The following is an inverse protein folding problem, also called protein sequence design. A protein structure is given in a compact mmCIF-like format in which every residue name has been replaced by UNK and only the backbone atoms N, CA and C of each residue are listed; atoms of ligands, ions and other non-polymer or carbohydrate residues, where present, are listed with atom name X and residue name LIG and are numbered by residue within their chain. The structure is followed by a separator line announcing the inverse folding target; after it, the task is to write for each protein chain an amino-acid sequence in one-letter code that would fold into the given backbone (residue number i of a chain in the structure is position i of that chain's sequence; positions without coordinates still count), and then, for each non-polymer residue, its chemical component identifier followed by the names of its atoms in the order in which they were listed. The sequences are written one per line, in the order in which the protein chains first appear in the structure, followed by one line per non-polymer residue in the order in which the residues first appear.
data_IF_977119952872
#
_entry.id   IF_977119952872
#
_cell.length_a   1.000
_cell.length_b   1.000
_cell.length_c   1.000
_cell.angle_alpha   90.00
_cell.angle_beta   90.00
_cell.angle_gamma   90.00
#
_symmetry.space_group_name_H-M   'P 1'
#
loop_
_entity.id
_entity.type
_entity.pdbx_description
1 polymer ?
#
# COMPACT_ATOMS: atom_id res chain seq x y z
N UNK A 1 12.15 -10.92 -0.56
CA UNK A 1 11.59 -10.24 -1.63
C UNK A 1 12.56 -8.79 -2.10
N UNK A 2 12.63 -8.44 -3.24
CA UNK A 2 13.53 -7.19 -3.34
C UNK A 2 12.56 -6.10 -3.60
N UNK A 3 12.97 -4.67 -3.46
CA UNK A 3 12.41 -3.27 -3.18
C UNK A 3 11.52 -3.49 -4.61
N UNK A 4 11.83 -3.81 -5.81
CA UNK A 4 11.30 -4.13 -6.91
C UNK A 4 10.21 -4.68 -7.32
N UNK A 5 9.82 -5.88 -6.41
CA UNK A 5 9.25 -6.92 -6.23
C UNK A 5 7.99 -6.08 -5.40
N UNK A 6 8.46 -5.30 -4.36
CA UNK A 6 7.62 -4.60 -3.46
C UNK A 6 6.65 -3.78 -4.16
N UNK A 7 7.14 -3.19 -5.27
CA UNK A 7 6.99 -1.67 -5.71
C UNK A 7 5.65 -2.09 -6.78
N UNK A 8 6.32 -3.22 -7.60
CA UNK A 8 5.55 -3.62 -8.68
C UNK A 8 4.28 -4.16 -7.80
N UNK A 9 4.30 -5.35 -6.92
CA UNK A 9 3.38 -5.68 -6.07
C UNK A 9 1.95 -4.34 -5.33
N UNK A 10 2.85 -3.49 -4.80
CA UNK A 10 2.22 -2.07 -4.88
C UNK A 10 1.72 -1.66 -5.85
N UNK A 11 2.37 -1.57 -6.47
CA UNK A 11 1.62 -0.88 -7.92
C UNK A 11 -0.14 -1.38 -8.45
N UNK A 12 0.18 -2.86 -8.27
CA UNK A 12 -1.18 -3.64 -8.81
C UNK A 12 -2.36 -3.65 -7.52
N UNK A 13 -2.31 -2.97 -6.17
CA UNK A 13 -2.73 -3.08 -5.66
C UNK A 13 -3.37 -1.64 -5.76
N UNK A 14 -2.64 -0.53 -6.07
CA UNK A 14 -2.85 0.92 -6.57
C UNK A 14 -3.94 0.80 -8.02
N UNK A 15 -3.86 0.14 -8.67
CA UNK A 15 -4.09 -0.39 -9.91
C UNK A 15 -5.54 -0.61 -9.52
N UNK A 16 -5.77 -1.63 -8.44
CA UNK A 16 -7.46 -2.39 -7.98
C UNK A 16 -8.38 -1.02 -7.40
N UNK A 17 -7.16 -0.23 -6.92
CA UNK A 17 -8.09 0.83 -6.09
C UNK A 17 -8.88 1.62 -7.59
N UNK A 18 -7.79 1.76 -8.36
CA UNK A 18 -8.28 2.66 -9.34
C UNK A 18 -9.24 2.42 -10.67
N UNK A 19 -9.24 0.84 -10.48
CA UNK A 19 -10.64 0.16 -11.41
C UNK A 19 -11.61 0.09 -10.30
N UNK A 20 -11.70 0.34 -8.76
CA UNK A 20 -13.13 0.40 -8.15
C UNK A 20 -13.55 2.06 -7.60
N UNK A 21 -14.38 1.99 -8.59
CA UNK A 21 -15.11 3.83 -8.33
C UNK A 21 -15.11 4.14 -6.53
N UNK A 22 -15.88 3.29 -5.83
CA UNK A 22 -15.95 3.52 -4.27
C UNK A 22 -14.78 3.39 -3.65
N UNK A 23 -14.07 2.33 -3.73
CA UNK A 23 -12.47 2.56 -2.75
C UNK A 23 -11.60 3.67 -3.59
N UNK A 24 -11.63 4.41 -4.89
CA UNK A 24 -10.81 5.24 -5.31
C UNK A 24 -11.51 6.94 -4.67
N UNK A 25 -12.91 6.84 -4.65
CA UNK A 25 -13.14 7.88 -3.84
C UNK A 25 -12.81 7.83 -1.89
N UNK A 26 -12.72 6.31 -1.71
CA UNK A 26 -12.28 6.24 -0.15
C UNK A 26 -10.58 7.20 -0.14
N UNK A 27 -10.10 6.73 -1.40
CA UNK A 27 -8.52 6.65 -1.18
C UNK A 27 -8.03 8.34 -1.62
N UNK A 28 -8.92 8.80 -2.51
CA UNK A 28 -8.44 10.18 -3.09
C UNK A 28 -9.37 11.46 -2.29
N UNK A 29 -10.45 11.39 -2.30
CA UNK A 29 -11.49 11.97 -1.79
C UNK A 29 -11.93 11.85 -0.32
N UNK A 30 -11.26 10.79 0.19
CA UNK A 30 -11.12 11.30 1.83
C UNK A 30 -12.82 10.40 2.64
N UNK A 31 -13.28 10.02 1.72
CA UNK A 31 -14.57 9.35 1.85
C UNK A 31 -14.59 8.47 2.72
N UNK A 32 -15.87 8.00 3.90
CA UNK A 32 -15.65 7.39 4.81
C UNK A 32 -16.80 5.60 4.08
N UNK A 33 -15.04 4.84 4.15
CA UNK A 33 -15.37 3.44 4.06
C UNK A 33 -16.41 2.68 4.96
N UNK A 34 -16.51 1.56 4.98
CA UNK A 34 -16.76 0.68 5.86
C UNK A 34 -15.41 0.28 6.76
N UNK A 35 -15.07 -0.56 7.71
CA UNK A 35 -14.32 -0.67 8.99
C UNK A 35 -12.97 -0.94 8.08
N UNK A 36 -13.60 -2.21 7.13
CA UNK A 36 -12.29 -2.99 6.31
C UNK A 36 -11.63 -2.11 5.10
N UNK A 37 -12.81 -1.71 4.51
CA UNK A 37 -12.28 -0.89 3.31
C UNK A 37 -11.38 0.84 4.18
N UNK A 38 -11.28 1.39 5.11
CA UNK A 38 -10.74 2.30 5.42
C UNK A 38 -9.26 1.61 5.87
N UNK A 39 -9.56 0.03 6.85
CA UNK A 39 -8.05 -0.20 6.87
C UNK A 39 -7.17 -0.61 6.01
N UNK A 40 -7.92 -1.00 4.96
CA UNK A 40 -7.09 -1.57 3.52
C UNK A 40 -6.23 -0.31 3.08
N UNK A 41 -7.45 1.02 2.69
CA UNK A 41 -7.05 2.25 2.77
C UNK A 41 -5.88 2.74 3.31
N UNK A 42 -6.32 3.00 4.74
CA UNK A 42 -4.83 3.02 5.49
C UNK A 42 -3.75 2.45 5.42
N UNK A 43 -4.08 1.42 5.25
CA UNK A 43 -2.76 0.75 4.80
C UNK A 43 -1.85 1.00 3.75
N UNK A 44 -2.49 0.92 2.77
CA UNK A 44 -2.19 0.98 1.33
C UNK A 44 -1.58 2.65 1.03
N UNK A 45 -2.17 3.76 1.95
CA UNK A 45 -1.33 4.47 1.96
C UNK A 45 -0.04 4.34 2.79
N UNK A 46 0.04 3.98 3.65
CA UNK A 46 0.96 3.71 4.71
C UNK A 46 2.27 2.96 3.73
N UNK A 47 1.74 1.79 3.21
CA UNK A 47 2.89 1.07 1.79
C UNK A 47 2.95 1.60 0.84
N UNK A 48 2.29 2.93 0.55
CA UNK A 48 2.91 4.16 -0.89
C UNK A 48 4.07 4.57 -0.73
N UNK A 49 3.61 5.55 0.79
CA UNK A 49 4.69 6.15 1.10
C UNK A 49 6.41 5.57 1.87
N UNK A 50 6.17 5.04 2.34
CA UNK A 50 7.05 3.60 2.74
C UNK A 50 7.72 3.22 1.40
N UNK A 51 6.89 2.72 0.44
CA UNK A 51 7.89 2.59 -0.70
C UNK A 51 8.40 4.00 -1.38
N UNK A 52 8.09 5.06 -1.41
CA UNK A 52 8.49 6.44 -2.11
C UNK A 52 9.21 6.56 -1.35
N UNK A 53 9.75 6.34 0.02
CA UNK A 53 10.43 6.66 0.92
C UNK A 53 11.76 6.09 1.25
N UNK A 54 11.86 4.63 0.94
CA UNK A 54 13.12 3.92 0.48
C UNK A 54 13.72 3.76 -0.96
N UNK A 55 12.55 4.42 -1.91
CA UNK A 55 13.03 4.54 -3.10
C UNK A 55 13.66 5.90 -3.27
N UNK A 56 13.42 6.65 -2.43
CA UNK A 56 13.86 8.38 -2.46
C UNK A 56 15.20 8.15 -1.85
N UNK A 57 15.56 7.26 -0.76
CA UNK A 57 16.66 7.44 0.37
C UNK A 57 18.15 6.55 -0.85
N UNK A 58 18.48 7.50 -1.89
CA UNK A 58 19.51 6.74 -2.87
C UNK A 58 20.78 7.47 -1.83
N UNK A 59 21.04 8.41 -1.14
CA UNK A 59 21.87 8.70 -1.01
C UNK A 59 22.51 7.58 0.69
N UNK A 60 21.44 6.41 0.72
CA UNK A 60 21.82 6.06 2.26
C UNK A 60 22.03 6.21 3.77
N UNK A 61 21.68 7.85 3.21
CA UNK A 61 21.78 8.42 4.91
C UNK A 61 20.38 8.19 5.53
N UNK A 62 19.37 8.38 5.48
CA UNK A 62 18.50 7.92 6.36
C UNK A 62 18.08 6.51 6.43
N UNK A 63 17.18 6.67 7.80
CA UNK A 63 16.54 5.28 8.37
C UNK A 63 16.17 4.51 7.59
N UNK A 64 16.89 3.65 6.85
CA UNK A 64 16.03 2.57 6.24
C UNK A 64 15.19 1.90 6.83
N UNK A 65 13.90 2.17 6.43
CA UNK A 65 12.87 0.98 7.03
C UNK A 65 13.32 -0.32 5.75
N UNK A 66 13.16 -1.55 7.22
CA UNK A 66 14.24 -2.79 7.09
C UNK A 66 12.83 -3.36 5.46
N UNK A 67 13.55 -3.67 4.42
CA UNK A 67 12.76 -4.47 3.65
C UNK A 67 11.72 -5.44 4.39
N UNK A 68 12.15 -6.42 5.16
CA UNK A 68 10.85 -7.19 6.14
C UNK A 68 9.95 -6.06 6.54
N UNK A 69 9.90 -4.75 6.98
CA UNK A 69 8.79 -4.53 7.16
C UNK A 69 8.11 -3.78 6.24
N UNK A 70 8.68 -3.63 5.26
CA UNK A 70 8.08 -3.11 3.67
C UNK A 70 7.20 -4.89 2.95
N UNK A 71 8.14 -5.70 3.39
CA UNK A 71 7.44 -7.13 2.96
C UNK A 71 6.01 -7.88 3.89
N UNK A 72 6.33 -6.92 5.54
CA UNK A 72 5.24 -7.69 6.34
C UNK A 72 4.26 -6.61 5.19
N UNK A 73 4.34 -5.26 5.61
CA UNK A 73 3.39 -4.20 5.43
C UNK A 73 2.31 -4.70 3.87
N UNK A 74 3.21 -5.11 3.51
CA UNK A 74 2.56 -5.44 1.91
C UNK A 74 1.59 -6.48 2.16
N UNK A 75 2.11 -7.65 2.46
CA UNK A 75 1.09 -9.11 2.85
C UNK A 75 0.19 -9.02 3.78
N UNK A 76 -0.06 -8.14 4.95
CA UNK A 76 -0.78 -7.21 5.47
C UNK A 76 -2.06 -6.44 4.38
N UNK A 77 -1.40 -5.79 3.87
CA UNK A 77 -2.59 -5.27 3.01
C UNK A 77 -3.13 -5.69 1.57
N UNK A 78 -2.16 -6.88 1.42
CA UNK A 78 -2.94 -7.80 0.32
C UNK A 78 -3.40 -8.82 1.03
N UNK A 79 -3.56 -9.30 2.57
CA UNK A 79 -4.39 -10.13 2.83
C UNK A 79 -6.34 -9.35 3.12
N UNK A 80 -5.79 -8.09 3.58
CA UNK A 80 -7.30 -7.20 3.79
C UNK A 80 -7.70 -7.19 2.07
N UNK A 81 -6.99 -7.28 1.34
CA UNK A 81 -7.58 -7.11 -0.37
C UNK A 81 -8.58 -7.93 -0.67
N UNK A 82 -7.68 -9.13 -0.42
CA UNK A 82 -8.04 -10.54 -0.86
C UNK A 82 -9.53 -10.66 -0.24
N UNK A 83 -9.64 -10.56 1.61
CA UNK A 83 -10.97 -10.44 2.02
C UNK A 83 -12.04 -9.42 1.58
N UNK A 84 -11.64 -8.33 0.75
CA UNK A 84 -12.59 -7.90 0.61
C UNK A 84 -13.43 -8.20 -1.01
N UNK A 85 -12.39 -8.94 -1.17
CA UNK A 85 -13.32 -9.40 -2.93
C UNK A 85 -13.77 -10.79 -2.60
N UNK A 86 -14.14 -11.18 -0.93
CA UNK A 86 -14.95 -12.50 -1.00
C UNK A 86 -16.46 -11.82 -0.60
#
# INVERSE_FOLDING_TARGET
MTLNEVKVRRDLLMESIMGNEHLSKIFYDGQQGLPKESEYIKKLKLLNEAVETESSNDCGCGKNMRLNTLENLLHETEAIWKELQC
#
